data_IF_778117522293
#
_entry.id   IF_778117522293
#
_cell.length_a   1.000
_cell.length_b   1.000
_cell.length_c   1.000
_cell.angle_alpha   90.00
_cell.angle_beta   90.00
_cell.angle_gamma   90.00
#
_symmetry.space_group_name_H-M   'P 1'
#
loop_
_entity.id
_entity.type
_entity.pdbx_description
1 polymer ?
#
# COMPACT_ATOMS: atom_id res chain seq x y z
N UNK A 1 37.31 42.86 11.12
CA UNK A 1 37.71 41.73 10.58
C UNK A 1 36.49 40.50 10.92
N UNK A 2 35.83 39.72 9.85
CA UNK A 2 34.37 38.88 9.80
C UNK A 2 35.44 37.48 10.57
N UNK A 3 35.38 37.35 11.47
CA UNK A 3 35.51 36.14 12.51
C UNK A 3 34.82 34.67 12.30
N UNK A 4 35.51 34.31 11.41
CA UNK A 4 35.12 32.55 10.79
C UNK A 4 34.94 31.81 12.06
N UNK A 5 33.87 31.77 12.41
CA UNK A 5 33.65 30.53 13.29
C UNK A 5 33.65 29.45 12.64
N UNK A 6 34.54 28.67 12.44
CA UNK A 6 34.03 27.44 11.93
C UNK A 6 33.46 26.57 13.71
N UNK A 7 32.21 26.38 13.27
CA UNK A 7 31.22 25.30 14.52
C UNK A 7 30.27 26.51 15.06
N UNK A 8 30.03 27.32 14.14
CA UNK A 8 27.89 27.21 14.94
C UNK A 8 27.69 26.11 14.76
N UNK A 9 27.39 25.40 15.94
CA UNK A 9 26.29 24.37 16.26
C UNK A 9 24.91 24.33 15.39
N UNK A 10 24.71 23.58 14.43
CA UNK A 10 23.56 23.75 13.64
C UNK A 10 22.07 23.90 14.42
N UNK A 11 21.59 24.94 14.52
CA UNK A 11 20.06 24.78 15.41
C UNK A 11 19.37 23.52 15.41
N UNK A 12 19.15 23.39 16.56
CA UNK A 12 18.57 22.05 16.78
C UNK A 12 17.26 22.03 16.45
N UNK A 13 16.63 22.89 16.36
CA UNK A 13 14.86 23.15 15.50
C UNK A 13 14.93 24.00 15.16
N UNK A 14 14.22 24.78 14.22
CA UNK A 14 14.21 26.02 13.59
C UNK A 14 12.23 26.33 13.65
N UNK A 15 11.60 27.32 13.70
CA UNK A 15 10.38 27.78 12.93
C UNK A 15 10.08 27.31 11.92
N UNK A 16 8.76 26.92 11.40
CA UNK A 16 8.37 26.31 10.00
C UNK A 16 7.20 26.51 10.06
N UNK A 17 6.51 27.40 9.30
CA UNK A 17 5.58 28.24 8.23
C UNK A 17 4.94 27.31 7.40
N UNK A 18 3.78 26.71 8.15
CA UNK A 18 3.48 25.59 6.88
C UNK A 18 1.80 26.21 5.99
N UNK A 19 1.35 26.52 4.74
CA UNK A 19 0.48 26.89 4.06
C UNK A 19 -0.18 25.49 3.98
N UNK A 20 -1.40 25.46 4.58
CA UNK A 20 -2.19 24.58 4.45
C UNK A 20 -3.12 24.48 3.74
N UNK A 21 -4.00 23.84 2.35
CA UNK A 21 -5.00 23.84 1.53
C UNK A 21 -6.04 23.77 2.76
N UNK A 22 -6.93 24.15 2.87
CA UNK A 22 -8.14 24.32 3.50
C UNK A 22 -9.53 24.39 2.48
N UNK A 23 -10.73 23.59 2.36
CA UNK A 23 -11.89 23.97 2.31
C UNK A 23 -12.03 25.66 2.23
N UNK A 24 -11.60 26.54 3.26
CA UNK A 24 -12.07 27.78 3.32
C UNK A 24 -10.65 28.86 2.74
N UNK A 25 -9.53 27.95 2.25
CA UNK A 25 -8.77 29.00 1.97
C UNK A 25 -7.08 28.45 2.43
N UNK A 26 -5.94 29.20 1.96
CA UNK A 26 -4.86 28.66 2.49
C UNK A 26 -4.91 29.01 4.22
N UNK A 27 -4.48 28.22 5.16
CA UNK A 27 -4.21 28.61 6.37
C UNK A 27 -3.07 28.18 6.66
N UNK A 28 -2.65 29.10 7.58
CA UNK A 28 -1.20 29.15 8.13
C UNK A 28 -1.40 28.29 9.61
N UNK A 29 -0.34 26.85 9.47
CA UNK A 29 0.19 25.98 10.56
C UNK A 29 1.85 26.82 11.20
N UNK A 30 1.92 27.07 12.29
CA UNK A 30 3.28 27.19 12.95
C UNK A 30 3.74 25.74 13.56
N UNK A 31 4.67 25.36 12.43
CA UNK A 31 5.76 24.32 13.54
C UNK A 31 6.51 24.40 14.23
N UNK A 32 7.25 23.57 15.00
CA UNK A 32 8.80 23.97 15.30
C UNK A 32 9.82 22.22 14.48
N UNK A 33 10.10 22.59 13.70
CA UNK A 33 10.70 21.54 13.09
C UNK A 33 12.09 21.25 13.33
N UNK A 34 12.68 19.74 12.99
CA UNK A 34 13.97 19.55 14.20
C UNK A 34 14.76 19.48 12.48
N UNK A 35 16.00 20.18 13.30
CA UNK A 35 16.68 20.22 11.92
C UNK A 35 17.41 18.95 11.76
N UNK A 36 17.46 18.00 10.37
CA UNK A 36 18.05 16.91 10.36
C UNK A 36 19.05 17.13 9.20
N UNK A 37 20.29 16.37 9.80
CA UNK A 37 21.29 16.07 8.52
C UNK A 37 20.73 16.00 6.99
N UNK A 38 21.07 16.27 5.97
CA UNK A 38 20.73 15.91 4.49
C UNK A 38 20.56 14.42 4.81
N UNK A 39 21.78 13.54 5.21
CA UNK A 39 21.71 12.08 4.85
C UNK A 39 20.92 11.37 5.34
N UNK A 40 20.45 12.42 6.59
CA UNK A 40 19.60 11.10 7.40
C UNK A 40 18.50 11.44 7.00
N UNK A 41 18.28 12.74 6.79
CA UNK A 41 16.63 12.54 6.19
C UNK A 41 16.21 12.34 4.81
N UNK A 42 17.50 12.10 3.84
CA UNK A 42 17.36 11.42 2.31
C UNK A 42 16.56 9.84 2.94
N UNK A 43 17.54 9.86 3.82
CA UNK A 43 17.36 7.89 4.18
C UNK A 43 16.37 7.65 4.75
N UNK A 44 15.57 8.48 5.85
CA UNK A 44 14.75 8.21 6.27
C UNK A 44 13.03 8.19 4.84
N UNK A 45 13.34 9.68 4.26
CA UNK A 45 12.50 9.63 3.28
C UNK A 45 12.50 8.60 2.22
N UNK A 46 13.62 7.98 1.80
CA UNK A 46 13.85 6.18 0.78
C UNK A 46 13.30 5.23 1.83
N UNK A 47 13.79 5.27 3.20
CA UNK A 47 12.98 4.42 4.20
C UNK A 47 11.02 4.49 4.33
N UNK A 48 10.75 5.59 4.62
CA UNK A 48 9.65 5.72 4.23
C UNK A 48 8.57 5.29 2.55
N UNK A 49 9.08 6.04 1.28
CA UNK A 49 8.88 5.41 0.84
C UNK A 49 8.69 3.89 0.13
N UNK A 50 9.87 2.87 0.67
CA UNK A 50 9.81 1.63 0.69
C UNK A 50 8.89 1.06 1.38
N UNK A 51 8.57 1.47 3.08
CA UNK A 51 7.60 1.25 3.64
C UNK A 51 5.99 1.41 3.03
N UNK A 52 5.86 2.44 2.84
CA UNK A 52 4.40 2.86 2.15
C UNK A 52 4.49 1.83 0.81
N UNK A 53 5.70 1.39 0.02
CA UNK A 53 5.31 0.72 -1.19
C UNK A 53 4.88 -1.16 -0.73
N UNK A 54 5.92 -1.30 0.10
CA UNK A 54 5.54 -2.51 0.89
C UNK A 54 3.55 -3.14 1.58
N UNK A 55 3.45 -1.54 2.20
CA UNK A 55 2.64 -1.85 2.92
C UNK A 55 1.36 -1.96 1.68
N UNK A 56 1.09 -1.14 0.84
CA UNK A 56 0.70 -1.13 -0.44
C UNK A 56 0.58 -2.28 -0.79
N UNK A 57 1.65 -2.94 -1.47
CA UNK A 57 1.68 -4.29 -2.28
C UNK A 57 1.09 -5.62 -0.89
N UNK A 58 1.27 -5.46 0.01
CA UNK A 58 0.81 -6.12 1.22
C UNK A 58 -0.76 -6.38 1.28
N UNK A 59 -1.39 -4.78 0.63
CA UNK A 59 -2.66 -4.67 0.79
C UNK A 59 -3.49 -5.81 -0.31
N UNK A 60 -2.74 -5.45 -1.52
CA UNK A 60 -2.99 -6.04 -2.68
C UNK A 60 -2.64 -7.61 -2.42
N UNK A 61 -1.85 -7.93 -2.11
CA UNK A 61 -1.59 -9.79 -1.65
C UNK A 61 -2.23 -10.22 -0.92
N UNK A 62 -3.38 -9.61 0.26
CA UNK A 62 -4.29 -9.87 0.92
C UNK A 62 -5.50 -9.99 0.54
N UNK A 63 -5.58 -8.77 -0.47
CA UNK A 63 -6.84 -9.11 -1.29
C UNK A 63 -6.78 -10.36 -1.95
N UNK A 64 -5.85 -10.90 -2.37
CA UNK A 64 -5.59 -12.18 -3.62
C UNK A 64 -5.70 -12.95 -2.83
N UNK A 65 -5.17 -13.34 -1.38
CA UNK A 65 -5.23 -14.54 -0.49
C UNK A 65 -7.08 -14.43 0.01
N UNK A 66 -7.82 -13.36 0.40
CA UNK A 66 -8.95 -13.30 0.28
C UNK A 66 -9.49 -13.99 -0.93
N UNK A 67 -9.72 -13.44 -2.28
CA UNK A 67 -10.38 -14.14 -3.10
C UNK A 67 -10.36 -15.73 -3.21
N UNK A 68 -8.73 -16.05 -3.16
CA UNK A 68 -8.55 -17.54 -2.83
C UNK A 68 -9.17 -18.42 -2.11
N UNK A 69 -9.22 -17.66 -0.91
CA UNK A 69 -9.64 -18.69 0.53
C UNK A 69 -11.52 -18.35 0.12
N UNK A 70 -11.91 -17.40 -1.01
CA UNK A 70 -13.56 -17.33 -0.66
C UNK A 70 -14.21 -18.28 -2.02
N UNK A 71 -12.77 -18.47 -2.88
CA UNK A 71 -12.35 -19.44 -4.40
C UNK A 71 -12.73 -21.41 -3.52
N UNK A 72 -11.82 -20.62 -2.86
CA UNK A 72 -12.03 -22.34 -1.86
C UNK A 72 -12.82 -22.94 -1.18
N UNK A 73 -13.48 -22.25 -0.02
CA UNK A 73 -15.04 -22.10 0.33
C UNK A 73 -16.34 -22.71 -0.52
N UNK A 74 -16.15 -21.71 -1.87
CA UNK A 74 -17.15 -22.06 -2.61
C UNK A 74 -17.05 -23.53 -3.54
N UNK A 75 -15.97 -23.72 -3.71
CA UNK A 75 -15.41 -25.50 -4.62
C UNK A 75 -15.89 -26.03 -3.22
N UNK A 76 -15.73 -25.58 -1.87
CA UNK A 76 -16.08 -26.62 -0.85
C UNK A 76 -17.07 -27.29 -0.09
N UNK A 77 -18.14 -26.27 -0.74
CA UNK A 77 -19.19 -26.19 -0.44
C UNK A 77 -20.05 -26.40 -1.64
N UNK A 78 -19.61 -26.76 -2.70
CA UNK A 78 -20.25 -27.68 -3.96
C UNK A 78 -20.57 -29.17 -3.45
N UNK A 79 -21.90 -29.30 -3.48
CA UNK A 79 -22.62 -30.64 -2.87
C UNK A 79 -21.77 -31.85 -4.01
N UNK A 80 -20.96 -33.16 -3.43
CA UNK A 80 -21.06 -33.96 -4.25
C UNK A 80 -21.76 -34.65 -4.77
N UNK A 81 -22.82 -34.21 -5.43
CA UNK A 81 -24.15 -35.02 -6.22
C UNK A 81 -23.29 -35.61 -7.27
N UNK A 82 -22.75 -35.39 -7.99
CA UNK A 82 -22.12 -35.75 -9.37
C UNK A 82 -21.34 -37.13 -9.51
N UNK A 83 -20.89 -37.22 -8.29
CA UNK A 83 -19.98 -38.54 -8.34
C UNK A 83 -20.37 -40.17 -8.13
N UNK A 84 -21.39 -40.02 -7.47
CA UNK A 84 -22.42 -40.82 -7.00
C UNK A 84 -23.48 -41.49 -8.12
N UNK A 85 -23.46 -41.11 -9.06
CA UNK A 85 -24.51 -41.20 -9.88
C UNK A 85 -24.24 -42.39 -11.62
N UNK A 86 -22.75 -42.92 -11.57
CA UNK A 86 -22.53 -43.55 -12.25
C UNK A 86 -22.04 -44.96 -12.28
N UNK A 87 -21.81 -45.14 -10.79
CA UNK A 87 -21.98 -46.78 -10.31
C UNK A 87 -23.06 -47.22 -10.21
N UNK A 88 -24.42 -47.62 -10.26
CA UNK A 88 -24.94 -48.94 -10.41
C UNK A 88 -25.81 -48.68 -12.15
N UNK A 89 -26.21 -49.77 -12.48
CA UNK A 89 -26.51 -50.96 -12.38
C UNK A 89 -26.20 -51.38 -14.24
N UNK A 90 -26.77 -53.12 -14.45
CA UNK A 90 -25.98 -53.77 -15.11
C UNK A 90 -27.03 -54.48 -16.34
N UNK A 91 -25.65 -54.75 -17.22
CA UNK A 91 -26.19 -56.56 -18.05
C UNK A 91 -27.16 -55.96 -18.96
N UNK A 92 -26.60 -56.52 -20.11
CA UNK A 92 -27.26 -56.66 -21.89
C UNK A 92 -26.78 -56.85 -22.75
N UNK A 93 -26.09 -58.10 -23.63
CA UNK A 93 -25.41 -58.71 -24.51
C UNK A 93 -25.42 -58.01 -26.12
N UNK A 94 -24.11 -58.33 -26.07
CA UNK A 94 -23.82 -58.92 -27.43
C UNK A 94 -23.65 -58.54 -28.45
N UNK A 95 -22.64 -58.40 -29.52
CA UNK A 95 -22.11 -58.87 -30.91
C UNK A 95 -21.74 -57.26 -31.53
N UNK A 96 -20.42 -56.90 -32.30
CA UNK A 96 -19.62 -57.76 -33.10
C UNK A 96 -18.53 -57.12 -33.91
N UNK A 97 -17.20 -56.91 -34.03
CA UNK A 97 -16.65 -56.90 -35.21
C UNK A 97 -16.64 -55.54 -35.94
N UNK A 98 -15.28 -55.06 -35.95
CA UNK A 98 -13.88 -55.10 -36.47
C UNK A 98 -13.45 -53.91 -36.13
N UNK A 99 -11.83 -54.40 -35.75
CA UNK A 99 -10.48 -53.69 -35.94
C UNK A 99 -10.15 -52.24 -36.54
N UNK A 100 -9.78 -51.66 -36.04
CA UNK A 100 -8.28 -50.51 -36.68
C UNK A 100 -8.05 -49.82 -35.47
N UNK A 101 -6.59 -50.04 -35.28
CA UNK A 101 -5.57 -49.86 -35.19
C UNK A 101 -5.36 -48.09 -35.29
N UNK A 102 -4.98 -47.65 -34.29
CA UNK A 102 -3.94 -45.77 -34.38
C UNK A 102 -3.42 -46.10 -32.74
N UNK A 103 -2.29 -46.01 -32.53
CA UNK A 103 -1.55 -45.84 -31.65
C UNK A 103 -1.77 -44.05 -31.83
N UNK A 104 -2.46 -43.44 -30.82
CA UNK A 104 -1.89 -42.08 -30.82
C UNK A 104 -1.83 -41.63 -29.08
N UNK A 105 -0.45 -41.25 -29.10
CA UNK A 105 0.41 -40.88 -27.71
C UNK A 105 -0.35 -39.42 -27.61
N UNK A 106 -1.05 -39.16 -26.57
CA UNK A 106 -2.17 -38.17 -26.16
C UNK A 106 -2.05 -38.14 -24.80
N UNK A 107 -1.53 -38.38 -24.10
CA UNK A 107 -1.97 -37.90 -22.75
C UNK A 107 -0.84 -37.12 -22.17
N UNK A 108 -1.21 -35.36 -22.84
CA UNK A 108 -0.62 -34.20 -22.28
C UNK A 108 -1.93 -33.69 -22.73
N UNK A 109 -2.71 -32.50 -22.09
CA UNK A 109 -3.37 -31.56 -22.50
C UNK A 109 -4.84 -30.72 -21.63
N UNK A 110 -5.33 -31.99 -20.62
CA UNK A 110 -6.63 -32.15 -19.55
C UNK A 110 -5.99 -31.09 -18.26
N UNK A 111 -4.81 -30.74 -18.19
CA UNK A 111 -4.50 -30.03 -16.56
C UNK A 111 -4.21 -28.58 -16.77
N UNK A 112 -4.33 -28.16 -17.78
CA UNK A 112 -4.11 -26.74 -17.87
C UNK A 112 -5.49 -25.97 -18.13
N UNK A 113 -6.25 -26.53 -18.64
CA UNK A 113 -7.44 -25.40 -18.69
C UNK A 113 -8.00 -25.19 -17.26
N UNK A 114 -7.95 -26.28 -16.26
CA UNK A 114 -8.96 -26.29 -15.38
C UNK A 114 -7.43 -25.00 -14.49
N UNK A 115 -6.22 -25.38 -14.41
CA UNK A 115 -5.42 -24.26 -13.84
C UNK A 115 -5.30 -22.57 -14.04
N UNK A 116 -5.96 -22.41 -15.37
CA UNK A 116 -6.32 -21.15 -16.00
C UNK A 116 -7.59 -20.74 -15.85
N UNK A 117 -8.98 -21.83 -15.66
CA UNK A 117 -10.09 -21.17 -15.23
C UNK A 117 -10.13 -21.01 -13.67
N UNK A 118 -9.22 -21.26 -13.09
CA UNK A 118 -9.54 -21.44 -11.36
C UNK A 118 -8.30 -19.97 -11.28
N UNK A 119 -7.28 -19.80 -11.84
CA UNK A 119 -6.86 -18.13 -12.06
C UNK A 119 -7.76 -16.61 -12.22
N UNK A 120 -8.51 -17.35 -13.74
CA UNK A 120 -9.75 -16.32 -13.64
C UNK A 120 -10.52 -16.27 -12.70
N UNK A 121 -11.42 -16.93 -12.14
CA UNK A 121 -12.15 -17.23 -11.06
C UNK A 121 -11.44 -16.07 -10.49
N UNK A 122 -10.23 -16.89 -9.46
CA UNK A 122 -9.95 -16.01 -8.45
C UNK A 122 -9.77 -14.48 -8.91
N UNK A 123 -9.22 -14.21 -10.06
CA UNK A 123 -9.28 -13.01 -10.31
C UNK A 123 -10.14 -12.25 -10.74
N UNK A 124 -11.28 -12.94 -11.17
CA UNK A 124 -12.61 -12.28 -10.65
C UNK A 124 -13.89 -11.94 -9.03
N UNK A 125 -12.82 -12.93 -8.37
CA UNK A 125 -13.08 -12.93 -6.55
C UNK A 125 -12.11 -11.33 -5.95
N UNK A 126 -11.09 -11.29 -6.54
CA UNK A 126 -10.13 -10.05 -6.00
C UNK A 126 -10.99 -8.79 -6.35
N UNK A 127 -11.36 -8.27 -4.85
CA UNK A 127 -11.96 -7.10 -4.18
C UNK A 127 -10.92 -5.85 -4.38
N UNK A 128 -11.22 -5.10 -5.60
CA UNK A 128 -11.05 -3.70 -5.62
C UNK A 128 -10.40 -3.13 -4.86
N UNK A 129 -9.18 -2.69 -4.25
CA UNK A 129 -8.82 -2.26 -3.37
C UNK A 129 -9.35 -0.63 -3.29
N UNK A 130 -9.64 -0.15 -2.40
CA UNK A 130 -10.29 1.24 -2.32
C UNK A 130 -9.40 2.11 -2.42
N UNK A 131 -9.84 3.11 -2.90
CA UNK A 131 -8.58 4.52 -3.64
C UNK A 131 -8.68 5.47 -1.73
N UNK A 132 -10.00 5.14 -0.97
CA UNK A 132 -9.78 5.84 0.53
C UNK A 132 -8.98 4.59 0.86
N UNK A 133 -8.61 3.36 0.98
CA UNK A 133 -8.17 2.70 2.02
C UNK A 133 -6.51 3.05 1.61
N UNK A 134 -6.03 3.21 0.64
CA UNK A 134 -4.64 4.08 0.00
C UNK A 134 -4.46 4.90 0.69
N UNK A 135 -5.16 6.13 0.41
CA UNK A 135 -5.40 7.36 0.97
C UNK A 135 -5.09 7.25 2.45
N UNK A 136 -5.63 6.61 3.19
CA UNK A 136 -5.61 6.52 4.77
C UNK A 136 -4.27 6.34 5.16
N UNK A 137 -3.42 5.21 4.32
CA UNK A 137 -2.75 4.52 4.45
C UNK A 137 -1.50 5.27 4.04
N UNK A 138 -1.64 6.21 3.57
CA UNK A 138 -0.68 7.17 2.77
C UNK A 138 -0.69 8.20 3.75
N UNK A 139 -1.62 8.87 3.94
CA UNK A 139 -1.80 10.13 5.54
C UNK A 139 -1.54 9.27 6.59
N UNK A 140 -1.68 8.09 7.00
CA UNK A 140 -0.59 7.70 8.63
C UNK A 140 0.90 7.70 8.29
N UNK A 141 1.42 6.97 7.44
CA UNK A 141 2.37 7.01 7.09
C UNK A 141 3.22 8.13 6.86
N UNK A 142 2.54 9.47 6.37
CA UNK A 142 2.94 10.89 6.49
C UNK A 142 2.99 11.31 7.69
N UNK A 143 2.25 11.22 8.42
CA UNK A 143 1.94 11.74 10.08
C UNK A 143 3.17 10.98 10.56
N UNK A 144 3.20 9.94 10.68
CA UNK A 144 4.90 9.10 11.38
C UNK A 144 6.21 9.52 10.52
N UNK A 145 5.94 10.26 9.03
CA UNK A 145 7.52 10.96 9.08
C UNK A 145 7.10 12.14 9.08
N UNK A 146 5.82 13.20 9.50
CA UNK A 146 6.01 14.79 9.88
C UNK A 146 6.28 14.24 11.22
N UNK A 147 5.85 13.43 12.38
CA UNK A 147 6.17 13.50 14.05
C UNK A 147 7.79 13.47 14.01
N UNK A 148 8.66 12.50 12.93
CA UNK A 148 10.22 12.56 13.48
C UNK A 148 10.78 13.84 13.08
N UNK A 149 10.08 14.37 12.10
CA UNK A 149 11.01 16.31 11.37
C UNK A 149 10.35 16.72 12.77
N UNK A 150 9.34 16.77 12.79
CA UNK A 150 8.61 17.85 14.07
C UNK A 150 8.45 17.81 15.45
N UNK A 151 8.98 18.66 16.33
CA UNK A 151 9.09 18.81 17.37
C UNK A 151 7.94 19.54 18.64
N UNK A 152 7.03 20.45 17.44
CA UNK A 152 5.72 21.29 18.29
C UNK A 152 5.44 21.42 17.07
N UNK A 153 4.01 21.92 17.71
CA UNK A 153 3.27 23.04 16.71
C UNK A 153 2.45 23.90 17.38
N UNK A 154 1.87 25.04 16.92
CA UNK A 154 0.69 26.04 17.31
C UNK A 154 -0.66 25.83 17.48
N UNK A 155 -0.89 24.49 17.24
CA UNK A 155 -2.36 23.89 17.56
C UNK A 155 -2.63 23.51 19.11
N UNK A 156 -3.81 23.36 19.41
CA UNK A 156 -4.75 23.15 20.55
C UNK A 156 -4.33 22.30 21.27
N UNK A 157 -4.33 21.15 20.13
CA UNK A 157 -4.53 19.86 20.16
C UNK A 157 -3.01 19.48 20.37
N UNK A 158 -2.63 18.25 21.16
CA UNK A 158 -1.41 17.93 21.63
C UNK A 158 -0.84 17.33 20.06
N UNK A 159 0.84 17.64 19.66
CA UNK A 159 1.26 17.44 18.48
C UNK A 159 1.32 15.11 18.85
N UNK A 160 0.71 14.59 17.64
CA UNK A 160 0.65 13.46 17.80
C UNK A 160 0.65 13.25 16.69
N UNK A 161 0.80 11.38 15.95
CA UNK A 161 0.52 10.60 14.91
C UNK A 161 -0.90 10.97 14.44
N UNK A 162 -2.20 10.57 15.52
CA UNK A 162 -3.44 11.01 15.60
C UNK A 162 -3.96 12.21 14.90
N UNK A 163 -2.96 13.13 15.39
CA UNK A 163 -4.02 14.60 15.02
C UNK A 163 -3.46 14.64 13.47
N UNK A 164 -1.73 14.50 13.56
CA UNK A 164 -1.58 14.55 12.08
C UNK A 164 -1.77 13.78 11.10
N UNK A 165 -2.52 12.42 11.31
CA UNK A 165 -3.73 11.86 10.32
C UNK A 165 -4.87 12.29 10.36
N UNK A 166 -5.41 13.08 11.41
CA UNK A 166 -7.04 13.82 11.28
C UNK A 166 -6.68 14.47 10.18
N UNK A 167 -5.65 15.99 10.54
CA UNK A 167 -4.88 16.90 9.58
C UNK A 167 -4.73 16.22 7.99
N UNK A 168 -4.26 15.16 7.73
CA UNK A 168 -3.78 14.64 6.41
C UNK A 168 -5.26 14.04 5.64
N UNK A 169 -5.70 13.72 6.19
CA UNK A 169 -7.53 12.85 6.15
C UNK A 169 -8.01 14.04 5.66
N UNK A 170 -8.33 14.84 6.43
CA UNK A 170 -9.65 16.49 6.50
C UNK A 170 -8.75 16.99 5.62
N UNK A 171 -7.41 17.03 5.31
CA UNK A 171 -7.10 18.10 3.98
C UNK A 171 -5.87 17.59 3.47
N UNK A 172 -6.54 17.14 2.27
CA UNK A 172 -5.49 16.62 1.28
C UNK A 172 -4.63 17.54 0.60
N UNK A 173 -3.18 16.76 0.46
CA UNK A 173 -1.93 17.94 0.59
C UNK A 173 -1.49 18.62 1.80
N UNK A 174 -1.92 18.57 2.80
CA UNK A 174 -1.56 18.90 4.05
C UNK A 174 0.14 18.74 4.00
N UNK A 175 0.29 16.95 4.53
CA UNK A 175 1.44 16.45 4.06
C UNK A 175 2.43 17.25 3.35
N UNK A 176 2.04 17.41 1.91
CA UNK A 176 2.98 17.59 0.94
C UNK A 176 3.64 19.15 1.33
N UNK A 177 2.65 19.83 1.94
CA UNK A 177 2.64 21.77 1.83
C UNK A 177 3.79 21.08 3.13
N UNK A 178 3.85 20.21 4.08
CA UNK A 178 4.86 20.63 5.82
C UNK A 178 6.26 19.68 5.10
N UNK A 179 6.44 18.63 3.68
CA UNK A 179 7.44 18.39 3.48
C UNK A 179 7.94 19.53 2.88
N UNK A 180 7.32 19.87 1.58
CA UNK A 180 7.74 21.18 0.83
C UNK A 180 8.48 22.22 1.81
N UNK A 181 7.26 23.03 2.89
CA UNK A 181 8.14 23.89 3.29
C UNK A 181 9.43 23.80 4.10
N UNK A 182 9.33 22.32 4.78
CA UNK A 182 10.81 21.48 5.28
C UNK A 182 11.59 21.20 4.57
N UNK A 183 11.42 21.06 3.18
CA UNK A 183 12.53 21.32 2.56
C UNK A 183 13.39 22.93 2.00
N UNK A 184 12.13 23.26 1.67
CA UNK A 184 12.48 24.77 1.00
C UNK A 184 13.18 25.52 2.53
N UNK A 185 12.95 25.78 3.84
CA UNK A 185 13.62 25.85 4.83
C UNK A 185 14.65 26.00 5.40
N UNK A 186 14.92 24.49 5.03
CA UNK A 186 16.13 23.45 5.49
C UNK A 186 17.60 23.93 3.83
N UNK A 187 16.75 24.10 3.18
CA UNK A 187 17.65 24.27 1.95
C UNK A 187 18.03 25.46 1.51
N UNK A 188 16.98 26.54 2.28
CA UNK A 188 17.56 28.19 2.43
C UNK A 188 18.13 28.69 3.49
N UNK A 189 18.36 27.80 4.76
CA UNK A 189 19.51 27.33 5.21
C UNK A 189 20.79 27.31 5.63
N UNK A 190 20.86 26.50 4.17
CA UNK A 190 22.27 25.75 3.23
C UNK A 190 22.66 26.85 2.79
N UNK A 191 22.02 28.18 1.75
CA UNK A 191 22.57 29.07 1.03
C UNK A 191 22.46 30.36 2.05
N UNK A 192 22.55 30.10 2.66
CA UNK A 192 22.56 31.67 4.24
C UNK A 192 23.89 31.36 4.77
N UNK A 193 24.74 30.51 4.38
CA UNK A 193 26.20 30.33 5.03
C UNK A 193 27.21 30.40 4.49
#
# INVERSE_FOLDING_TARGET
MAKLVIGKSTPKSFALKVEVPTPHGLDEVNFDARHLPSTVWAKMREQHADAIGKTVQALFDAARQEAEQAYAAEQASKPVAAVAAAAKKPAGKKAAVVAAEAANDGAEVVLSSDADAKEAAITALIKPVKESDIASLRAKHSAELIVQIVAGWDLDEPLGVDALVDMCDSYPGAAEAVFKAYNETREGLRLGN
#
